data_IF_237480128290
#
_entry.id   IF_237480128290
#
_cell.length_a   1.000
_cell.length_b   1.000
_cell.length_c   1.000
_cell.angle_alpha   90.00
_cell.angle_beta   90.00
_cell.angle_gamma   90.00
#
_symmetry.space_group_name_H-M   'P 1'
#
loop_
_entity.id
_entity.type
_entity.pdbx_description
1 polymer ?
#
# COMPACT_ATOMS: atom_id res chain seq x y z
N UNK A 1 80.70 -3.76 -11.02
CA UNK A 1 79.62 -3.31 -11.56
C UNK A 1 78.54 -4.38 -11.55
N UNK A 2 78.45 -5.07 -11.16
CA UNK A 2 77.66 -6.62 -10.00
C UNK A 2 77.24 -6.53 -8.85
N UNK A 3 76.89 -5.56 -8.02
CA UNK A 3 76.52 -5.46 -6.99
C UNK A 3 74.81 -4.58 -6.93
N UNK A 4 74.38 -3.83 -8.03
CA UNK A 4 73.42 -3.17 -8.47
C UNK A 4 72.06 -4.01 -8.89
N UNK A 5 72.72 -5.04 -9.63
CA UNK A 5 71.63 -6.18 -10.20
C UNK A 5 70.83 -7.00 -8.91
N UNK A 6 71.51 -7.19 -7.98
CA UNK A 6 70.87 -8.15 -6.83
C UNK A 6 69.92 -7.42 -5.80
N UNK A 7 70.33 -6.10 -5.61
CA UNK A 7 68.80 -5.34 -4.70
C UNK A 7 68.22 -4.70 -5.66
N UNK A 8 67.93 -4.74 -7.03
CA UNK A 8 67.23 -4.70 -7.28
C UNK A 8 66.00 -5.98 -7.87
N UNK A 9 66.46 -6.86 -8.05
CA UNK A 9 65.37 -8.58 -7.89
C UNK A 9 64.95 -8.67 -6.44
N UNK A 10 65.99 -8.49 -5.16
CA UNK A 10 65.03 -8.38 -4.50
C UNK A 10 64.35 -7.68 -3.75
N UNK A 11 64.35 -6.39 -4.02
CA UNK A 11 62.94 -5.68 -4.05
C UNK A 11 61.65 -5.99 -4.91
N UNK A 12 62.14 -6.26 -6.33
CA UNK A 12 60.62 -6.79 -7.06
C UNK A 12 60.40 -7.75 -6.38
N UNK A 13 60.35 -8.80 -5.82
CA UNK A 13 60.55 -10.03 -5.13
C UNK A 13 59.09 -9.63 -3.76
N UNK A 14 59.79 -8.46 -3.12
CA UNK A 14 59.70 -8.27 -1.88
C UNK A 14 57.87 -7.33 -2.45
N UNK A 15 58.05 -6.13 -2.83
CA UNK A 15 57.12 -5.94 -3.61
C UNK A 15 56.29 -6.68 -4.11
N UNK A 16 56.39 -7.70 -4.88
CA UNK A 16 55.73 -8.89 -5.35
C UNK A 16 54.72 -9.41 -4.18
N UNK A 17 55.33 -10.05 -3.31
CA UNK A 17 54.70 -10.65 -2.17
C UNK A 17 54.30 -9.92 -1.11
N UNK A 18 54.62 -8.16 -0.87
CA UNK A 18 53.83 -7.36 -0.47
C UNK A 18 52.15 -7.32 -1.26
N UNK A 19 52.60 -7.20 -2.63
CA UNK A 19 51.09 -7.02 -3.37
C UNK A 19 49.98 -8.15 -3.40
N UNK A 20 50.57 -9.68 -3.04
CA UNK A 20 49.96 -10.70 -2.93
C UNK A 20 49.47 -11.01 -2.05
N UNK A 21 49.77 -9.91 -0.84
CA UNK A 21 49.75 -10.58 0.57
C UNK A 21 48.17 -9.67 0.47
N UNK A 22 48.35 -8.22 0.50
CA UNK A 22 47.41 -7.07 0.27
C UNK A 22 46.52 -7.65 -0.43
N UNK A 23 46.34 -8.18 -1.95
CA UNK A 23 45.38 -8.64 -3.04
C UNK A 23 44.57 -10.01 -2.01
N UNK A 24 45.42 -10.77 -1.18
CA UNK A 24 44.68 -12.07 -0.71
C UNK A 24 43.70 -11.29 0.60
N UNK A 25 44.44 -10.12 1.50
CA UNK A 25 43.40 -9.50 2.64
C UNK A 25 42.15 -8.84 2.04
N UNK A 26 42.51 -8.00 0.88
CA UNK A 26 41.28 -7.05 0.32
C UNK A 26 40.55 -8.54 -0.08
N UNK A 27 40.28 -9.43 -0.81
CA UNK A 27 39.54 -10.41 -1.46
C UNK A 27 38.94 -10.93 -0.43
N UNK A 28 39.66 -11.37 1.21
CA UNK A 28 39.06 -11.22 2.41
C UNK A 28 38.22 -10.90 3.34
N UNK A 29 38.76 -9.20 2.96
CA UNK A 29 37.73 -8.30 3.95
C UNK A 29 36.46 -8.32 3.04
N UNK A 30 36.57 -8.08 1.93
CA UNK A 30 35.65 -8.08 0.98
C UNK A 30 34.51 -9.49 1.03
N UNK A 31 34.77 -10.70 1.50
CA UNK A 31 33.93 -11.89 0.82
C UNK A 31 33.90 -11.85 2.79
N UNK A 32 34.29 -11.13 4.01
CA UNK A 32 33.86 -11.21 4.68
C UNK A 32 32.60 -9.79 5.12
N UNK A 33 32.59 -9.38 4.45
CA UNK A 33 31.72 -7.70 3.94
C UNK A 33 30.41 -8.31 3.54
N UNK A 34 30.70 -9.07 2.57
CA UNK A 34 29.85 -10.39 1.41
C UNK A 34 29.10 -10.78 2.77
N UNK A 35 29.46 -11.49 3.29
CA UNK A 35 29.07 -12.36 4.37
C UNK A 35 28.46 -12.06 5.54
N UNK A 36 28.57 -10.58 5.90
CA UNK A 36 28.15 -9.52 7.24
C UNK A 36 26.53 -9.20 6.47
N UNK A 37 26.65 -8.91 5.30
CA UNK A 37 25.64 -8.16 4.65
C UNK A 37 24.43 -9.37 4.07
N UNK A 38 24.95 -10.50 3.47
CA UNK A 38 23.77 -11.65 3.68
C UNK A 38 23.24 -11.92 4.75
N UNK A 39 23.89 -11.97 5.98
CA UNK A 39 23.35 -12.28 7.23
C UNK A 39 22.87 -11.47 8.03
N UNK A 40 22.89 -10.12 7.51
CA UNK A 40 22.01 -9.33 8.29
C UNK A 40 20.53 -9.07 7.29
N UNK A 41 20.69 -9.55 6.18
CA UNK A 41 19.28 -9.47 5.16
C UNK A 41 18.66 -10.79 5.44
N UNK A 42 19.66 -11.83 5.65
CA UNK A 42 18.49 -12.93 5.78
C UNK A 42 18.21 -13.22 7.41
N UNK A 43 18.33 -12.38 8.24
CA UNK A 43 17.90 -12.16 9.79
C UNK A 43 16.67 -11.29 9.42
N UNK A 44 16.90 -10.00 8.65
CA UNK A 44 15.99 -8.97 8.86
C UNK A 44 15.06 -9.95 8.00
N UNK A 45 14.70 -10.83 7.24
CA UNK A 45 13.72 -11.49 6.45
C UNK A 45 13.30 -12.66 7.62
N UNK A 46 13.86 -13.48 7.98
CA UNK A 46 13.41 -14.06 9.14
C UNK A 46 12.79 -13.69 10.07
N UNK A 47 13.12 -11.85 10.61
CA UNK A 47 12.36 -11.27 11.55
C UNK A 47 10.89 -10.81 10.93
N UNK A 48 10.65 -10.14 9.77
CA UNK A 48 9.64 -9.84 8.77
C UNK A 48 8.68 -11.17 9.00
N UNK A 49 9.70 -12.27 8.53
CA UNK A 49 8.34 -13.39 8.70
C UNK A 49 7.95 -13.74 9.72
N UNK A 50 8.62 -13.71 10.76
CA UNK A 50 8.20 -14.17 12.58
C UNK A 50 6.92 -13.09 13.17
N UNK A 51 7.24 -12.09 12.91
CA UNK A 51 6.69 -10.51 12.91
C UNK A 51 5.05 -10.82 11.95
N UNK A 52 5.13 -10.97 10.99
CA UNK A 52 4.12 -11.68 9.48
C UNK A 52 3.03 -12.65 10.36
N UNK A 53 3.73 -14.20 11.14
CA UNK A 53 3.32 -14.87 11.28
C UNK A 53 2.15 -14.77 12.90
N UNK A 54 2.87 -13.90 13.59
CA UNK A 54 2.17 -13.11 14.71
C UNK A 54 1.79 -12.39 14.39
N UNK A 55 1.35 -11.61 13.78
CA UNK A 55 0.36 -10.57 13.42
C UNK A 55 -0.49 -11.55 12.76
N UNK A 56 -0.83 -12.38 11.89
CA UNK A 56 -1.49 -13.35 11.35
C UNK A 56 -2.51 -13.92 12.31
N UNK A 57 -1.80 -14.63 13.01
CA UNK A 57 -2.23 -14.90 14.40
C UNK A 57 -3.57 -14.55 15.05
N UNK A 58 -3.30 -13.22 15.45
CA UNK A 58 -3.61 -12.00 15.78
C UNK A 58 -5.04 -11.64 15.22
N UNK A 59 -5.29 -11.45 14.15
CA UNK A 59 -5.83 -11.34 13.04
C UNK A 59 -6.82 -12.09 12.75
N UNK A 60 -6.44 -13.33 12.54
CA UNK A 60 -7.44 -14.13 12.72
C UNK A 60 -8.18 -14.68 13.88
N UNK A 61 -7.49 -14.31 15.33
CA UNK A 61 -7.93 -14.99 16.64
C UNK A 61 -8.92 -13.66 16.79
N UNK A 62 -9.35 -12.65 16.34
CA UNK A 62 -10.02 -12.05 17.16
C UNK A 62 -11.24 -11.87 16.01
N UNK A 63 -11.48 -12.06 14.86
CA UNK A 63 -12.63 -12.44 14.44
C UNK A 63 -13.66 -13.69 14.99
N UNK A 64 -12.66 -14.52 15.17
CA UNK A 64 -12.91 -15.95 15.60
C UNK A 64 -13.49 -15.81 17.20
N UNK A 65 -12.65 -15.28 17.93
CA UNK A 65 -13.29 -14.85 19.28
C UNK A 65 -14.68 -14.37 19.23
N UNK A 66 -15.07 -13.36 18.59
CA UNK A 66 -16.22 -12.68 18.05
C UNK A 66 -17.13 -13.56 17.70
N UNK A 67 -17.25 -14.22 17.01
CA UNK A 67 -18.05 -15.82 16.44
C UNK A 67 -17.86 -16.66 17.66
N UNK A 68 -17.44 -17.08 17.88
CA UNK A 68 -17.43 -17.82 19.07
C UNK A 68 -18.32 -17.18 20.47
N UNK A 69 -17.77 -15.97 21.24
CA UNK A 69 -18.79 -14.82 22.03
C UNK A 69 -19.80 -14.90 21.76
N UNK A 70 -20.33 -14.07 20.25
CA UNK A 70 -21.92 -13.78 20.00
C UNK A 70 -22.49 -15.01 19.79
N UNK A 71 -22.03 -16.59 19.43
CA UNK A 71 -23.15 -17.82 19.55
C UNK A 71 -23.12 -18.09 20.93
N UNK A 72 -22.30 -18.05 21.67
CA UNK A 72 -21.97 -18.06 22.82
C UNK A 72 -23.23 -17.23 24.01
N UNK A 73 -23.56 -15.98 23.68
CA UNK A 73 -24.53 -15.51 24.09
C UNK A 73 -25.65 -15.85 23.41
N UNK A 74 -25.85 -16.15 22.21
CA UNK A 74 -27.18 -16.83 21.46
C UNK A 74 -27.64 -17.76 22.14
N UNK A 75 -26.86 -19.15 22.39
CA UNK A 75 -27.56 -20.06 23.03
C UNK A 75 -27.84 -19.75 24.60
N UNK A 76 -27.10 -18.70 25.19
CA UNK A 76 -27.92 -18.34 26.20
C UNK A 76 -28.76 -17.81 26.78
N UNK A 77 -29.59 -17.06 25.28
CA UNK A 77 -30.54 -16.02 25.56
C UNK A 77 -32.12 -16.70 25.64
N UNK A 78 -32.47 -16.44 26.56
CA UNK A 78 -34.01 -17.25 26.70
C UNK A 78 -35.05 -16.57 25.78
N UNK A 79 -35.77 -17.58 25.87
CA UNK A 79 -37.04 -17.18 24.93
C UNK A 79 -37.87 -16.08 25.23
N UNK A 80 -37.34 -14.63 25.42
CA UNK A 80 -38.02 -13.31 25.26
C UNK A 80 -38.52 -12.51 24.26
N UNK A 81 -39.31 -11.65 23.20
CA UNK A 81 -39.22 -10.98 22.79
C UNK A 81 -38.21 -9.74 22.31
N UNK A 82 -37.67 -9.37 23.54
CA UNK A 82 -36.36 -8.69 23.68
C UNK A 82 -35.01 -9.02 23.34
N UNK A 83 -34.61 -10.64 23.80
CA UNK A 83 -33.96 -11.34 23.54
C UNK A 83 -34.06 -12.11 21.99
N UNK A 84 -35.26 -11.85 20.69
CA UNK A 84 -34.92 -12.15 19.56
C UNK A 84 -34.21 -11.23 18.72
N UNK A 85 -34.59 -9.88 19.30
CA UNK A 85 -34.01 -8.39 18.89
C UNK A 85 -32.33 -8.65 19.17
N UNK A 86 -31.81 -9.04 20.15
CA UNK A 86 -30.41 -9.15 20.77
C UNK A 86 -29.86 -10.08 20.10
N UNK A 87 -30.46 -11.77 19.87
CA UNK A 87 -29.87 -12.58 18.97
C UNK A 87 -29.88 -11.75 17.74
N UNK A 88 -30.77 -11.38 16.96
CA UNK A 88 -30.55 -10.62 15.01
C UNK A 88 -29.11 -9.69 15.51
N UNK A 89 -28.94 -9.21 16.40
CA UNK A 89 -27.92 -7.90 16.34
C UNK A 89 -26.48 -9.00 16.72
N UNK A 90 -26.55 -10.27 18.01
CA UNK A 90 -25.39 -11.34 17.52
C UNK A 90 -25.35 -12.09 16.37
N UNK A 91 -26.32 -12.00 15.59
CA UNK A 91 -25.58 -12.63 14.46
C UNK A 91 -25.17 -11.95 13.29
N UNK A 92 -25.69 -10.50 13.42
CA UNK A 92 -25.29 -10.03 12.23
C UNK A 92 -23.94 -9.72 12.54
N UNK A 93 -23.14 -9.29 14.22
CA UNK A 93 -21.88 -9.76 14.11
C UNK A 93 -20.93 -10.74 14.08
N UNK A 94 -21.50 -11.78 14.15
CA UNK A 94 -21.10 -13.06 13.65
C UNK A 94 -20.88 -12.85 12.01
N UNK A 95 -21.74 -12.57 10.99
CA UNK A 95 -21.78 -12.82 9.55
C UNK A 95 -20.81 -11.51 9.26
N UNK A 96 -20.77 -10.08 10.22
CA UNK A 96 -19.45 -9.07 10.22
C UNK A 96 -18.46 -10.14 10.35
N UNK A 97 -18.18 -10.25 11.69
CA UNK A 97 -16.96 -11.02 11.84
C UNK A 97 -16.32 -12.41 10.68
N UNK A 98 -17.27 -13.04 10.53
CA UNK A 98 -16.92 -14.28 9.50
C UNK A 98 -16.55 -13.59 7.76
N UNK A 99 -17.28 -12.41 7.55
CA UNK A 99 -16.70 -11.59 6.37
C UNK A 99 -15.38 -11.31 6.09
N UNK A 100 -15.13 -10.45 7.74
CA UNK A 100 -13.80 -10.22 8.11
C UNK A 100 -12.76 -10.89 7.61
N UNK A 101 -12.88 -12.49 8.34
CA UNK A 101 -11.90 -13.70 8.48
C UNK A 101 -11.71 -13.99 7.19
N UNK A 102 -12.81 -13.98 6.20
CA UNK A 102 -12.59 -14.94 4.55
C UNK A 102 -11.57 -13.70 4.08
N UNK A 103 -11.97 -12.37 4.26
CA UNK A 103 -11.29 -10.98 3.42
C UNK A 103 -9.68 -11.32 3.96
N UNK A 104 -9.31 -11.59 5.49
CA UNK A 104 -7.74 -12.02 5.86
C UNK A 104 -7.56 -12.88 5.25
N UNK A 105 -7.89 -14.00 5.38
CA UNK A 105 -7.59 -15.55 4.66
C UNK A 105 -7.09 -15.33 3.23
N UNK A 106 -8.16 -14.51 2.30
CA UNK A 106 -7.90 -14.29 1.10
C UNK A 106 -6.59 -13.67 0.96
N UNK A 107 -6.32 -12.48 1.70
CA UNK A 107 -5.39 -11.68 1.59
C UNK A 107 -4.28 -11.83 1.93
N UNK A 108 -4.21 -13.41 2.91
CA UNK A 108 -2.71 -13.77 2.97
C UNK A 108 -2.86 -15.16 1.84
N UNK A 109 -3.41 -15.35 1.40
CA UNK A 109 -3.43 -16.42 0.26
C UNK A 109 -3.15 -15.52 -0.88
N UNK A 110 -3.72 -14.32 -1.32
CA UNK A 110 -2.56 -13.51 -2.51
C UNK A 110 -1.53 -13.21 -2.22
N UNK A 111 -1.25 -12.64 -1.00
CA UNK A 111 0.53 -12.29 -0.76
C UNK A 111 1.35 -13.36 -0.63
N UNK A 112 1.08 -15.07 -0.44
CA UNK A 112 1.77 -15.63 -0.76
C UNK A 112 1.56 -16.57 -2.06
N UNK A 113 1.02 -16.39 -2.99
CA UNK A 113 1.01 -16.21 -4.21
C UNK A 113 1.81 -15.76 -5.00
N UNK A 114 1.89 -14.47 -4.49
CA UNK A 114 2.33 -12.71 -5.00
C UNK A 114 3.74 -13.22 -4.61
N UNK A 115 4.32 -13.37 -3.33
CA UNK A 115 5.91 -14.19 -3.14
C UNK A 115 6.52 -15.44 -3.83
N UNK A 116 5.67 -16.23 -4.10
CA UNK A 116 5.88 -17.51 -4.71
C UNK A 116 5.89 -17.26 -6.30
N UNK A 117 5.56 -16.55 -6.55
CA UNK A 117 5.51 -15.99 -8.42
C UNK A 117 4.51 -17.09 -8.54
N UNK A 118 3.23 -17.63 -8.12
CA UNK A 118 2.84 -18.55 -9.12
C UNK A 118 1.37 -17.90 -8.90
N UNK A 119 1.39 -16.48 -8.95
CA UNK A 119 0.38 -15.55 -9.42
C UNK A 119 -0.38 -15.73 -10.83
N UNK A 120 -1.40 -16.47 -11.01
CA UNK A 120 -2.00 -16.35 -12.94
C UNK A 120 -2.45 -15.07 -13.14
N UNK A 121 -2.77 -14.36 -13.49
CA UNK A 121 -3.20 -13.21 -14.13
C UNK A 121 -4.20 -13.62 -15.48
N UNK A 122 -5.55 -13.14 -15.25
CA UNK A 122 -6.39 -13.52 -16.05
C UNK A 122 -6.39 -12.04 -16.82
N UNK A 123 -5.39 -11.63 -18.21
CA UNK A 123 -5.56 -10.38 -19.32
C UNK A 123 -6.47 -10.46 -20.35
N UNK A 124 -7.71 -9.73 -19.75
CA UNK A 124 -8.33 -9.11 -21.16
C UNK A 124 -8.15 -7.80 -21.51
N UNK A 125 -8.61 -7.13 -22.65
CA UNK A 125 -8.70 -6.15 -22.65
C UNK A 125 -9.96 -5.05 -22.09
N UNK A 126 -9.73 -4.11 -21.08
CA UNK A 126 -10.68 -3.77 -20.62
C UNK A 126 -10.39 -2.11 -20.56
N UNK A 127 -11.77 -1.23 -20.54
CA UNK A 127 -11.90 -0.11 -20.02
C UNK A 127 -11.58 0.64 -18.92
N UNK A 128 -10.53 1.72 -18.80
CA UNK A 128 -10.42 1.69 -17.31
C UNK A 128 -11.35 2.29 -16.72
N UNK A 129 -12.49 3.18 -17.04
CA UNK A 129 -13.44 3.83 -16.55
C UNK A 129 -14.51 2.78 -16.02
N UNK A 130 -14.77 1.76 -16.94
CA UNK A 130 -15.71 0.51 -16.03
C UNK A 130 -14.84 -0.15 -15.47
N UNK A 131 -13.40 -0.15 -15.02
CA UNK A 131 -12.73 -0.63 -13.84
C UNK A 131 -13.34 0.42 -12.62
N UNK A 132 -12.98 1.51 -13.36
CA UNK A 132 -12.80 2.67 -11.83
C UNK A 132 -14.30 2.84 -11.36
N UNK A 133 -15.24 2.65 -12.22
CA UNK A 133 -17.09 3.09 -11.93
C UNK A 133 -16.96 2.00 -11.31
N UNK A 134 -16.95 0.36 -11.55
CA UNK A 134 -17.11 -0.13 -10.52
C UNK A 134 -16.44 -0.18 -9.36
N UNK A 135 -15.51 0.00 -8.69
CA UNK A 135 -14.49 0.57 -8.22
C UNK A 135 -15.52 1.61 -6.70
N UNK A 136 -15.52 2.77 -7.33
CA UNK A 136 -16.05 4.06 -6.85
C UNK A 136 -17.48 3.58 -6.36
N UNK A 137 -18.36 2.63 -7.08
CA UNK A 137 -19.83 1.72 -6.88
C UNK A 137 -20.01 1.46 -4.96
N UNK A 138 -18.41 0.82 -5.17
CA UNK A 138 -18.30 -0.60 -3.76
C UNK A 138 -18.03 0.51 -2.31
N UNK A 139 -17.82 1.68 -2.53
CA UNK A 139 -16.98 2.93 -1.57
C UNK A 139 -18.36 3.85 -1.18
N UNK A 140 -19.07 4.63 -2.59
CA UNK A 140 -19.83 5.57 -2.43
C UNK A 140 -20.73 5.63 -0.95
N UNK A 141 -21.29 4.53 -0.89
CA UNK A 141 -22.17 4.84 0.17
C UNK A 141 -21.38 4.90 1.44
N UNK A 142 -20.61 4.08 1.55
CA UNK A 142 -19.55 4.72 2.97
C UNK A 142 -18.76 6.69 2.73
N UNK A 143 -18.44 6.48 1.70
CA UNK A 143 -18.12 7.64 1.30
C UNK A 143 -19.02 8.87 1.78
N UNK A 144 -20.13 8.56 1.33
CA UNK A 144 -21.45 9.37 1.38
C UNK A 144 -22.06 9.61 2.95
N UNK A 145 -21.71 8.23 3.62
CA UNK A 145 -22.30 8.19 5.44
C UNK A 145 -21.02 8.93 6.17
N UNK A 146 -20.11 9.08 5.56
CA UNK A 146 -18.94 10.13 6.50
C UNK A 146 -18.82 11.80 5.87
N UNK A 147 -19.97 11.55 4.95
CA UNK A 147 -20.40 13.21 4.16
C UNK A 147 -18.59 13.65 2.90
N UNK A 148 -18.10 12.71 3.20
CA UNK A 148 -16.56 12.89 1.82
C UNK A 148 -17.14 13.12 0.77
N UNK A 149 -16.65 14.00 0.38
CA UNK A 149 -16.39 14.63 -1.36
C UNK A 149 -15.79 13.61 -2.07
N UNK A 150 -16.70 13.15 -2.71
CA UNK A 150 -15.84 12.15 -3.59
C UNK A 150 -15.59 12.77 -5.22
N UNK A 151 -14.92 13.06 -5.61
CA UNK A 151 -14.56 13.63 -7.28
C UNK A 151 -13.83 12.29 -8.13
N UNK A 152 -14.29 12.26 -9.23
CA UNK A 152 -13.93 11.31 -10.79
C UNK A 152 -13.17 12.24 -11.52
N UNK A 153 -12.27 12.02 -12.37
CA UNK A 153 -11.38 12.30 -13.46
C UNK A 153 -11.03 11.55 -14.27
N UNK A 154 -11.69 11.21 -14.97
CA UNK A 154 -11.81 10.20 -16.37
C UNK A 154 -11.66 11.09 -17.72
N UNK A 155 -10.92 11.18 -18.17
CA UNK A 155 -11.40 11.48 -19.29
C UNK A 155 -11.64 10.25 -20.27
N UNK A 156 -12.14 11.16 -21.55
CA UNK A 156 -12.86 10.33 -22.69
C UNK A 156 -11.97 9.95 -23.25
N UNK A 157 -11.80 8.67 -24.31
CA UNK A 157 -10.47 8.63 -25.06
C UNK A 157 -9.10 8.04 -24.53
N UNK A 158 -9.46 7.45 -22.71
CA UNK A 158 -8.42 6.26 -22.55
C UNK A 158 -8.45 5.37 -23.32
N UNK A 159 -6.98 4.51 -23.81
CA UNK A 159 -6.73 2.97 -24.37
C UNK A 159 -7.17 2.19 -23.49
N UNK A 160 -7.98 0.88 -24.08
CA UNK A 160 -8.53 -0.11 -23.45
C UNK A 160 -6.59 -0.68 -22.91
N UNK A 161 -6.88 -0.96 -21.72
CA UNK A 161 -5.72 -2.33 -20.58
C UNK A 161 -6.13 -2.72 -20.84
N UNK A 162 -4.72 -4.24 -21.53
CA UNK A 162 -4.70 -5.36 -21.24
C UNK A 162 -4.08 -5.58 -19.82
N UNK A 163 -5.45 -6.05 -19.16
CA UNK A 163 -5.06 -6.72 -17.22
C UNK A 163 -6.63 -7.50 -17.13
N UNK A 164 -6.06 -7.71 -15.77
CA UNK A 164 -7.08 -8.57 -15.50
C UNK A 164 -8.06 -7.50 -14.67
N UNK A 165 -9.02 -7.17 -14.79
CA UNK A 165 -10.05 -6.12 -14.82
C UNK A 165 -10.44 -6.32 -13.23
N UNK A 166 -10.83 -7.69 -12.48
CA UNK A 166 -10.63 -8.24 -11.30
C UNK A 166 -9.96 -7.92 -10.14
N UNK A 167 -8.43 -7.69 -10.54
CA UNK A 167 -7.67 -7.57 -9.88
C UNK A 167 -6.92 -6.02 -10.09
N UNK A 168 -7.40 -5.50 -10.71
CA UNK A 168 -7.21 -3.76 -11.09
C UNK A 168 -8.36 -3.06 -9.93
N UNK A 169 -9.82 -3.71 -10.07
CA UNK A 169 -10.56 -3.33 -9.46
C UNK A 169 -10.26 -3.52 -8.16
N UNK A 170 -9.47 -5.02 -7.22
CA UNK A 170 -9.18 -5.12 -6.02
C UNK A 170 -8.38 -4.26 -5.83
N UNK A 171 -7.27 -3.77 -6.29
CA UNK A 171 -6.07 -2.31 -6.29
C UNK A 171 -6.65 -1.05 -6.31
N UNK A 172 -8.09 -0.81 -6.73
CA UNK A 172 -8.56 0.72 -6.41
C UNK A 172 -9.46 0.68 -5.63
N UNK A 173 -9.95 -0.81 -4.96
CA UNK A 173 -10.47 -1.02 -3.70
C UNK A 173 -9.90 -0.72 -2.39
N UNK A 174 -8.76 -1.16 -2.82
CA UNK A 174 -7.73 -0.76 -1.28
C UNK A 174 -7.79 0.38 -1.27
N UNK A 175 -7.14 1.21 -2.34
CA UNK A 175 -7.21 2.89 -2.36
C UNK A 175 -7.85 3.20 -1.77
N UNK A 176 -9.39 3.28 -2.73
CA UNK A 176 -10.11 4.34 -1.64
C UNK A 176 -10.68 3.70 -0.55
N UNK A 177 -10.53 2.35 0.17
CA UNK A 177 -11.07 2.19 1.20
C UNK A 177 -9.62 2.91 2.40
N UNK A 178 -9.04 2.90 1.72
CA UNK A 178 -7.60 3.63 2.91
C UNK A 178 -8.08 5.15 2.33
N UNK A 179 -8.02 6.07 1.54
CA UNK A 179 -8.55 7.55 1.23
C UNK A 179 -9.72 7.25 2.25
N UNK A 180 -10.63 6.43 2.05
CA UNK A 180 -12.30 6.64 2.72
C UNK A 180 -11.61 6.71 4.34
N UNK A 181 -11.09 5.72 4.24
CA UNK A 181 -10.67 5.89 6.08
C UNK A 181 -9.56 6.43 7.07
N UNK A 182 -8.77 7.63 6.32
CA UNK A 182 -7.91 7.73 7.00
C UNK A 182 -8.20 9.66 6.49
N UNK A 183 -9.28 9.37 5.32
CA UNK A 183 -9.79 11.03 5.68
C UNK A 183 -11.12 11.41 6.42
N UNK A 184 -10.58 12.77 6.88
CA UNK A 184 -11.63 13.05 7.86
C UNK A 184 -13.80 13.10 7.58
N UNK A 185 -14.33 13.15 8.23
CA UNK A 185 -15.57 13.51 8.03
C UNK A 185 -15.58 14.83 6.84
N UNK A 186 -16.53 15.52 5.72
CA UNK A 186 -16.23 16.31 4.91
C UNK A 186 -14.69 16.25 4.26
N UNK A 187 -14.01 15.42 4.25
CA UNK A 187 -12.91 15.84 3.56
C UNK A 187 -12.99 15.19 2.36
N UNK A 188 -12.30 15.39 1.21
CA UNK A 188 -11.81 15.11 -0.21
C UNK A 188 -11.28 14.27 -0.43
N UNK A 189 -11.69 13.14 -1.14
CA UNK A 189 -11.15 12.11 -1.97
C UNK A 189 -11.46 12.07 -3.19
N UNK A 190 -9.95 12.19 -4.39
CA UNK A 190 -10.08 12.38 -6.29
C UNK A 190 -9.50 11.22 -6.83
N UNK A 191 -9.85 10.89 -7.55
CA UNK A 191 -9.39 9.62 -8.74
C UNK A 191 -8.96 10.21 -9.89
N UNK A 192 -8.34 10.23 -10.55
CA UNK A 192 -7.66 10.69 -11.80
C UNK A 192 -7.02 9.50 -12.50
N UNK A 193 -7.82 9.23 -13.90
CA UNK A 193 -6.82 8.76 -14.70
C UNK A 193 -6.76 9.10 -15.63
N UNK A 194 -5.46 9.20 -16.09
CA UNK A 194 -4.59 10.02 -17.45
C UNK A 194 -3.60 8.90 -18.08
N UNK A 195 -3.31 8.87 -19.37
CA UNK A 195 -2.52 8.43 -20.42
C UNK A 195 -0.77 9.60 -20.25
N UNK A 196 0.07 8.73 -19.77
CA UNK A 196 1.36 9.52 -19.71
C UNK A 196 1.85 9.31 -21.13
N UNK A 197 3.27 9.97 -21.55
CA UNK A 197 3.90 9.95 -23.07
C UNK A 197 4.30 8.87 -23.54
N UNK A 198 4.75 7.56 -22.42
CA UNK A 198 5.61 6.67 -23.30
C UNK A 198 4.08 5.39 -23.38
N UNK A 199 3.22 6.21 -23.51
CA UNK A 199 2.11 4.73 -23.59
C UNK A 199 1.00 4.61 -22.52
N UNK A 200 1.63 4.36 -21.01
CA UNK A 200 1.10 4.00 -19.92
C UNK A 200 -0.18 4.89 -19.37
N UNK A 201 -1.05 4.19 -18.71
CA UNK A 201 -2.01 4.62 -17.80
C UNK A 201 -1.63 4.95 -16.64
N UNK A 202 -1.44 5.88 -15.79
CA UNK A 202 -1.64 5.96 -14.50
C UNK A 202 -3.25 6.62 -14.01
N UNK A 203 -3.43 5.55 -12.55
CA UNK A 203 -4.66 5.72 -11.80
C UNK A 203 -4.33 6.39 -10.47
N UNK A 204 -4.53 7.94 -10.07
CA UNK A 204 -4.10 8.16 -8.96
C UNK A 204 -5.20 8.28 -7.96
N UNK A 205 -5.45 7.90 -6.62
CA UNK A 205 -6.24 8.20 -5.46
C UNK A 205 -5.72 8.80 -4.91
N UNK A 206 -6.01 10.15 -4.67
CA UNK A 206 -5.66 11.46 -3.80
C UNK A 206 -6.51 11.47 -2.84
N UNK A 207 -6.29 12.15 -1.51
CA UNK A 207 -6.64 12.12 -0.74
C UNK A 207 -6.87 13.54 0.43
N UNK A 208 -7.39 14.04 1.73
CA UNK A 208 -7.39 14.90 1.98
C UNK A 208 -6.72 14.81 3.42
N UNK A 209 -6.47 13.45 4.13
CA UNK A 209 -6.28 12.72 5.18
C UNK A 209 -5.06 13.04 6.22
N UNK A 210 -5.08 12.43 6.93
CA UNK A 210 -3.70 13.02 8.15
C UNK A 210 -2.48 12.87 7.17
N UNK A 211 -2.40 12.13 6.20
CA UNK A 211 -0.98 12.08 5.98
C UNK A 211 0.16 10.93 6.38
N UNK A 212 1.29 10.74 5.81
CA UNK A 212 2.48 10.23 6.24
C UNK A 212 4.02 10.61 6.18
N UNK A 213 4.53 10.72 7.00
CA UNK A 213 5.80 10.61 6.73
C UNK A 213 6.58 9.53 5.93
N UNK A 214 7.97 10.11 5.78
CA UNK A 214 8.85 8.92 4.87
C UNK A 214 8.88 7.51 5.56
N UNK A 215 9.27 7.77 6.72
CA UNK A 215 8.81 6.19 8.02
C UNK A 215 8.01 5.35 7.35
N UNK A 216 6.89 6.42 7.90
CA UNK A 216 5.46 5.45 7.99
C UNK A 216 5.03 5.19 6.93
N UNK A 217 5.56 6.06 5.56
CA UNK A 217 5.22 5.70 4.36
C UNK A 217 5.91 4.06 3.96
N UNK A 218 6.83 3.99 4.15
CA UNK A 218 8.24 2.55 4.18
C UNK A 218 6.88 1.36 4.83
N UNK A 219 6.82 1.88 6.00
CA UNK A 219 5.82 0.79 7.23
C UNK A 219 4.49 0.72 6.02
N UNK A 220 3.98 1.76 6.26
CA UNK A 220 2.12 1.01 4.81
C UNK A 220 2.62 0.28 3.86
N UNK A 221 3.51 0.02 3.02
CA UNK A 221 4.59 -0.50 2.30
C UNK A 221 4.53 -2.30 2.96
N UNK A 222 5.07 -2.20 3.62
CA UNK A 222 5.15 -3.99 4.12
C UNK A 222 3.93 -4.54 4.55
N UNK A 223 3.74 -5.87 4.63
CA UNK A 223 3.47 -6.47 5.11
C UNK A 223 3.12 -6.63 6.39
N UNK A 224 1.36 -6.48 6.85
CA UNK A 224 1.08 -5.71 8.50
C UNK A 224 1.48 -4.23 9.20
N UNK A 225 1.98 -3.75 8.04
CA UNK A 225 2.28 -2.40 7.99
C UNK A 225 1.58 -1.42 9.08
N UNK A 226 1.04 -1.36 10.11
CA UNK A 226 0.32 -0.15 10.40
C UNK A 226 0.81 1.08 10.93
N UNK A 227 0.53 2.30 11.04
CA UNK A 227 1.02 3.18 11.05
C UNK A 227 0.39 3.74 12.39
N UNK A 228 0.85 3.53 13.29
CA UNK A 228 -0.30 4.07 15.08
C UNK A 228 -0.22 5.43 14.83
N UNK A 229 -1.39 6.34 14.67
CA UNK A 229 -1.47 7.90 15.02
C UNK A 229 -2.49 7.95 15.79
N UNK A 230 -2.57 9.36 16.68
CA UNK A 230 -3.45 9.53 17.40
C UNK A 230 -4.85 9.65 16.83
N UNK A 231 -5.20 9.10 15.33
CA UNK A 231 -5.88 9.42 14.83
C UNK A 231 -6.50 8.24 14.40
N UNK A 232 -6.02 7.17 14.50
CA UNK A 232 -5.80 5.68 14.08
C UNK A 232 -6.38 4.67 15.09
N UNK A 233 -6.27 5.29 16.31
CA UNK A 233 -6.60 4.16 18.03
C UNK A 233 -7.84 3.72 17.03
N UNK A 234 -8.87 3.52 16.79
CA UNK A 234 -9.78 3.22 16.55
C UNK A 234 -10.35 2.67 14.81
N UNK A 235 -9.42 2.82 14.16
CA UNK A 235 -9.35 1.94 12.40
C UNK A 235 -8.86 1.06 12.62
N UNK A 236 -9.81 -0.11 12.51
CA UNK A 236 -9.21 -1.27 12.14
C UNK A 236 -8.80 -1.85 11.12
N UNK A 237 -7.91 -2.51 10.42
CA UNK A 237 -7.11 -3.05 9.12
C UNK A 237 -5.99 -4.03 9.51
N UNK A 238 -5.83 -4.65 8.52
CA UNK A 238 -4.60 -6.04 8.33
C UNK A 238 -3.91 -5.30 7.93
N UNK A 239 -3.36 -4.30 7.66
CA UNK A 239 -2.07 -3.88 7.10
C UNK A 239 -1.62 -4.44 5.65
N UNK A 240 -2.35 -4.98 4.85
CA UNK A 240 -2.11 -6.01 3.84
C UNK A 240 -2.61 -5.70 2.42
N UNK A 241 -3.51 -4.61 2.47
CA UNK A 241 -4.36 -4.39 1.64
C UNK A 241 -2.68 -3.47 0.54
N UNK A 242 -2.25 -2.33 0.92
CA UNK A 242 -0.97 -1.74 0.20
C UNK A 242 -0.23 -2.41 -0.53
N UNK A 243 0.04 -3.69 0.40
CA UNK A 243 1.50 -4.49 0.26
C UNK A 243 0.52 -5.27 -1.06
N UNK A 244 -0.76 -5.67 -1.49
CA UNK A 244 -1.53 -6.40 -2.03
C UNK A 244 -1.15 -5.82 -3.32
N UNK A 245 -1.95 -4.29 -3.34
CA UNK A 245 -2.12 -3.29 -4.58
C UNK A 245 -1.17 -3.08 -5.29
N UNK A 246 0.09 -3.42 -4.45
CA UNK A 246 1.62 -2.96 -4.79
C UNK A 246 1.81 -4.49 -5.83
N UNK A 247 1.82 -5.41 -4.74
CA UNK A 247 2.18 -6.75 -6.03
C UNK A 247 1.38 -7.02 -6.97
N UNK A 248 0.00 -6.82 -6.64
CA UNK A 248 -0.77 -7.05 -8.46
C UNK A 248 -0.28 -5.99 -8.92
N UNK A 249 0.05 -4.79 -8.72
CA UNK A 249 0.01 -4.21 -9.84
C UNK A 249 1.57 -4.40 -10.34
N UNK A 250 2.38 -5.00 -10.01
CA UNK A 250 4.07 -5.26 -10.61
C UNK A 250 3.74 -6.68 -11.14
N UNK A 251 2.41 -7.80 -10.83
CA UNK A 251 2.47 -8.85 -12.01
C UNK A 251 1.66 -8.10 -13.10
N UNK A 252 1.35 -7.17 -12.94
CA UNK A 252 0.65 -6.61 -14.47
C UNK A 252 1.81 -5.56 -15.41
N UNK A 253 3.10 -5.97 -14.46
CA UNK A 253 4.39 -4.97 -15.42
C UNK A 253 3.99 -3.77 -14.85
N UNK A 254 3.26 -3.31 -14.16
CA UNK A 254 3.58 -1.64 -13.89
C UNK A 254 4.22 -1.55 -12.05
N UNK A 255 3.54 0.09 -11.43
CA UNK A 255 4.33 -0.37 -9.91
C UNK A 255 2.84 0.52 -9.58
N UNK A 256 2.97 1.13 -7.96
CA UNK A 256 2.46 1.59 -7.09
C UNK A 256 2.84 2.12 -6.19
N UNK A 257 3.05 3.27 -6.20
CA UNK A 257 4.08 4.52 -5.87
C UNK A 257 2.89 5.40 -4.95
N UNK A 258 3.33 5.82 -3.40
CA UNK A 258 3.06 6.77 -2.06
C UNK A 258 3.84 8.16 -2.43
N UNK A 259 2.57 9.16 -2.75
CA UNK A 259 3.29 10.74 -1.89
C UNK A 259 2.37 10.90 -0.87
N UNK A 260 3.52 11.18 -0.13
CA UNK A 260 2.09 11.65 0.91
C UNK A 260 2.76 12.42 2.04
N UNK A 261 2.19 13.56 2.90
CA UNK A 261 3.21 14.68 3.70
C UNK A 261 1.97 14.88 4.91
N UNK A 262 2.60 14.64 6.13
CA UNK A 262 1.52 14.85 7.38
C UNK A 262 1.06 16.46 7.65
N UNK A 263 -0.58 15.75 7.57
CA UNK A 263 -1.38 16.97 7.43
C UNK A 263 -2.11 17.26 6.15
N UNK A 264 -1.53 17.15 4.89
CA UNK A 264 -1.82 17.34 3.53
C UNK A 264 -2.62 16.44 2.90
N UNK A 265 -2.42 14.89 3.43
CA UNK A 265 -3.17 13.47 2.77
C UNK A 265 -2.03 12.54 1.67
N UNK A 266 -2.68 11.80 1.24
CA UNK A 266 -1.84 11.04 0.85
C UNK A 266 -2.08 10.67 -1.04
N UNK A 267 -1.34 11.02 -1.96
CA UNK A 267 -1.54 9.90 -2.97
C UNK A 267 -0.81 9.21 -3.71
N UNK A 268 -2.07 7.92 -4.15
CA UNK A 268 -1.61 7.19 -3.88
C UNK A 268 -1.49 6.79 -5.61
N UNK A 269 -0.42 6.35 -6.55
CA UNK A 269 -0.76 6.10 -7.99
C UNK A 269 -0.36 5.05 -8.58
N UNK A 270 -1.30 3.99 -9.27
CA UNK A 270 -1.20 3.29 -10.39
C UNK A 270 -0.41 3.89 -11.29
N UNK A 271 0.67 2.55 -11.78
CA UNK A 271 0.60 2.81 -13.01
C UNK A 271 0.84 1.49 -13.71
N UNK A 272 0.23 1.77 -14.90
CA UNK A 272 0.00 0.29 -15.85
C UNK A 272 0.01 0.56 -17.20
N UNK A 273 0.93 -0.39 -17.58
CA UNK A 273 2.12 -0.06 -19.14
C UNK A 273 1.17 -0.27 -20.06
N UNK A 274 1.77 0.50 -21.11
CA UNK A 274 1.13 0.60 -22.53
C UNK A 274 0.39 -1.07 -22.89
N UNK A 275 -0.57 -0.82 -23.27
CA UNK A 275 -0.97 -2.15 -24.46
C UNK A 275 -0.27 -2.00 -25.68
N UNK A 276 0.38 -3.24 -26.00
CA UNK A 276 1.34 -3.00 -27.08
C UNK A 276 0.44 -2.76 -28.39
N UNK A 277 -0.89 -2.62 -28.60
CA UNK A 277 -1.86 -2.16 -29.91
C UNK A 277 -1.94 -1.03 -29.94
N UNK A 278 -1.42 0.37 -28.78
CA UNK A 278 -1.79 1.20 -29.07
C UNK A 278 -1.01 2.28 -29.92
N UNK A 279 -1.28 2.93 -31.44
CA UNK A 279 -0.86 3.89 -31.75
C UNK A 279 -0.56 4.83 -31.18
N UNK A 280 0.40 5.98 -32.07
CA UNK A 280 1.30 7.03 -31.43
C UNK A 280 0.49 7.87 -30.36
N UNK A 281 1.16 8.51 -30.14
CA UNK A 281 1.11 9.53 -28.67
C UNK A 281 0.29 10.80 -29.35
N UNK A 282 -1.06 11.16 -28.82
CA UNK A 282 -1.47 12.26 -28.98
C UNK A 282 -0.58 13.22 -28.10
N UNK A 283 -0.16 14.76 -28.64
CA UNK A 283 0.45 15.73 -27.29
C UNK A 283 -0.65 16.02 -26.29
N UNK A 284 0.21 16.42 -25.19
CA UNK A 284 0.05 16.36 -23.93
C UNK A 284 -0.89 17.34 -23.69
N UNK A 285 -1.83 16.90 -23.00
CA UNK A 285 -2.60 18.29 -21.63
C UNK A 285 -1.69 18.21 -20.29
N UNK A 286 -1.30 18.87 -20.15
CA UNK A 286 -0.29 19.56 -18.98
C UNK A 286 0.08 18.49 -17.70
N UNK A 287 1.11 18.33 -17.34
CA UNK A 287 2.00 17.25 -16.73
C UNK A 287 0.78 17.70 -14.90
N UNK A 288 0.06 16.41 -14.51
CA UNK A 288 0.01 16.36 -13.17
C UNK A 288 1.50 16.28 -12.77
N UNK A 289 1.74 17.35 -11.73
CA UNK A 289 2.13 17.40 -10.84
C UNK A 289 1.75 17.21 -9.55
N UNK A 290 1.92 16.35 -8.68
CA UNK A 290 1.22 16.01 -7.48
C UNK A 290 1.22 17.13 -6.81
N UNK A 291 2.03 18.47 -6.65
CA UNK A 291 2.03 19.39 -6.05
C UNK A 291 1.13 20.33 -6.42
N UNK A 292 0.37 20.28 -7.85
CA UNK A 292 -0.38 21.78 -8.23
C UNK A 292 -1.76 21.88 -8.21
N UNK A 293 -1.66 20.07 -7.87
CA UNK A 293 -3.30 20.07 -8.17
C UNK A 293 -3.86 19.34 -6.82
N UNK A 294 -3.24 19.39 -5.61
CA UNK A 294 -3.41 19.05 -4.48
C UNK A 294 -4.81 19.65 -3.89
N UNK A 295 -5.79 19.22 -3.32
CA UNK A 295 -6.96 19.87 -2.78
C UNK A 295 -6.56 20.97 -1.89
N UNK A 296 -6.90 22.07 -2.49
CA UNK A 296 -6.54 23.51 -1.63
C UNK A 296 -7.52 23.29 0.00
N UNK A 297 -7.34 22.79 0.94
CA UNK A 297 -8.23 23.43 1.92
C UNK A 297 -8.18 24.46 1.89
N UNK A 298 -10.11 24.54 2.16
CA UNK A 298 -10.80 25.79 2.78
C UNK A 298 -10.49 26.69 4.01
N UNK A 299 -9.70 27.77 4.15
CA UNK A 299 -8.98 28.06 4.94
C UNK A 299 -10.50 28.42 5.73
N UNK A 300 -9.81 27.82 7.00
CA UNK A 300 -10.61 27.86 8.79
C UNK A 300 -10.79 29.36 8.93
N UNK A 301 -11.88 29.94 8.38
CA UNK A 301 -11.87 31.57 8.67
C UNK A 301 -12.01 31.66 10.36
N UNK A 302 -10.94 31.97 10.76
CA UNK A 302 -10.72 32.33 12.53
C UNK A 302 -11.90 33.23 12.26
N UNK A 303 -12.73 32.43 13.23
CA UNK A 303 -14.23 33.28 14.18
C UNK A 303 -13.11 34.58 15.28
N UNK A 304 -13.68 35.68 14.52
CA UNK A 304 -12.76 37.08 15.76
C UNK A 304 -13.04 36.58 16.99
N UNK A 305 -12.19 37.42 17.90
CA UNK A 305 -12.60 37.67 18.93
C UNK A 305 -13.35 38.39 19.14
N UNK A 306 -14.46 38.41 19.92
CA UNK A 306 -15.88 39.12 20.36
C UNK A 306 -14.94 39.80 21.82
N UNK A 307 -14.91 40.70 21.60
CA UNK A 307 -14.31 42.19 22.38
C UNK A 307 -15.82 42.16 23.20
N UNK A 308 -15.46 41.85 24.38
CA UNK A 308 -16.80 42.35 25.23
C UNK A 308 -16.47 43.86 25.68
N UNK A 309 -17.57 44.71 25.68
CA UNK A 309 -16.97 46.03 26.36
C UNK A 309 -17.18 45.85 27.86
N UNK A 310 -16.33 46.25 28.53
CA UNK A 310 -16.34 46.60 29.71
C UNK A 310 -17.32 47.67 29.84
N UNK A 311 -18.10 47.48 31.27
CA UNK A 311 -18.80 48.67 32.37
C UNK A 311 -18.17 47.96 33.83
#
# INVERSE_FOLDING_TARGET
MLSHRGAFSQNNSLLSRYAHTLGEMMLRRHSELAMQAARIESDMANRAKSAFLATMSHELRTPLNAIIGFSDLIKQTKADPQAVEASRDYAQHIANAGRHLLEVVSDILDISKIESGTFTLNIEPCQASEIIDSAIAMVSERVAAKQQRLQVRVPAGLPDLAVDARRIRQILINLLSNAHKFTAERGQILVIAQRIRDGSVTIAVADTGCGMDAEQMKIAMMPFGQVQSHFTRTQEGTGLGLPIARGLARQHGGDLQLESEPGAGTTAVLTLPPTKHTAAPQPDPKFFTPKSDVIKRPALESKGETRVPGN
#
